data_IF_551913299361
#
_entry.id   IF_551913299361
#
_cell.length_a   1.000
_cell.length_b   1.000
_cell.length_c   1.000
_cell.angle_alpha   90.00
_cell.angle_beta   90.00
_cell.angle_gamma   90.00
#
_symmetry.space_group_name_H-M   'P 1'
#
loop_
_entity.id
_entity.type
_entity.pdbx_description
1 polymer ?
#
# COMPACT_ATOMS: atom_id res chain seq x y z
N UNK A 1 -2.16 -32.45 -56.65
CA UNK A 1 -1.11 -31.64 -55.60
C UNK A 1 -2.73 -31.31 -55.60
N UNK A 2 -3.24 -31.29 -54.06
CA UNK A 2 -4.21 -30.10 -53.79
C UNK A 2 -3.82 -29.46 -52.93
N UNK A 3 -4.04 -28.32 -53.36
CA UNK A 3 -4.00 -26.87 -52.29
C UNK A 3 -4.88 -27.01 -51.48
N UNK A 4 -4.16 -26.96 -50.43
CA UNK A 4 -4.88 -26.61 -48.74
C UNK A 4 -4.76 -25.03 -49.08
N UNK A 5 -6.28 -24.70 -49.01
CA UNK A 5 -7.19 -23.45 -49.06
C UNK A 5 -7.02 -23.30 -47.41
N UNK A 6 -6.01 -22.25 -46.83
CA UNK A 6 -6.13 -21.76 -45.57
C UNK A 6 -6.88 -20.94 -45.36
N UNK A 7 -8.23 -21.29 -45.05
CA UNK A 7 -9.52 -20.06 -44.38
C UNK A 7 -8.68 -19.52 -43.56
N UNK A 8 -8.94 -17.77 -43.82
CA UNK A 8 -8.59 -17.22 -42.85
C UNK A 8 -9.91 -17.25 -41.86
N UNK A 9 -9.52 -16.97 -40.99
CA UNK A 9 -10.65 -17.07 -39.38
C UNK A 9 -11.57 -15.79 -39.66
N UNK A 10 -12.74 -16.23 -39.88
CA UNK A 10 -13.90 -14.92 -40.27
C UNK A 10 -13.84 -14.30 -38.76
N UNK A 11 -13.43 -12.52 -39.16
CA UNK A 11 -12.93 -11.95 -38.91
C UNK A 11 -14.80 -11.77 -37.74
N UNK A 12 -14.39 -11.68 -36.23
CA UNK A 12 -16.35 -11.48 -35.47
C UNK A 12 -16.85 -9.91 -36.58
N UNK A 13 -18.06 -9.88 -37.16
CA UNK A 13 -18.51 -8.91 -37.27
C UNK A 13 -18.86 -7.66 -36.01
N UNK A 14 -19.02 -8.19 -34.66
CA UNK A 14 -19.05 -7.42 -33.66
C UNK A 14 -17.79 -7.10 -32.90
N UNK A 15 -17.55 -5.76 -32.70
CA UNK A 15 -16.20 -4.99 -32.13
C UNK A 15 -16.56 -4.50 -30.81
N UNK A 16 -16.07 -4.26 -29.99
CA UNK A 16 -15.65 -3.43 -29.04
C UNK A 16 -14.63 -2.60 -28.06
N UNK A 17 -14.67 -1.61 -28.06
CA UNK A 17 -14.08 -0.43 -27.31
C UNK A 17 -14.57 -0.03 -26.22
N UNK A 18 -13.44 -0.19 -24.90
CA UNK A 18 -13.55 0.46 -23.87
C UNK A 18 -13.10 2.24 -24.37
N UNK A 19 -13.93 2.78 -23.19
CA UNK A 19 -13.39 4.12 -23.05
C UNK A 19 -14.05 4.47 -21.19
N UNK A 20 -13.30 5.11 -20.58
CA UNK A 20 -13.52 5.52 -19.40
C UNK A 20 -13.80 6.74 -19.42
N UNK A 21 -15.29 7.23 -19.18
CA UNK A 21 -15.73 8.52 -19.02
C UNK A 21 -14.85 9.65 -18.27
N UNK A 22 -14.45 10.54 -18.43
CA UNK A 22 -14.30 11.53 -17.57
C UNK A 22 -15.43 11.62 -16.07
N UNK A 23 -15.49 11.82 -15.03
CA UNK A 23 -15.63 11.98 -14.41
C UNK A 23 -16.35 13.69 -14.57
N UNK A 24 -17.79 14.51 -14.10
CA UNK A 24 -17.62 15.91 -13.82
C UNK A 24 -16.66 16.51 -13.53
N UNK A 25 -16.74 17.65 -14.19
CA UNK A 25 -15.72 18.88 -13.79
C UNK A 25 -15.53 19.15 -12.16
N UNK A 26 -14.63 18.90 -11.39
CA UNK A 26 -14.55 19.06 -10.15
C UNK A 26 -14.06 20.75 -9.75
N UNK A 27 -14.93 22.03 -9.33
CA UNK A 27 -14.42 22.62 -9.06
C UNK A 27 -13.32 23.27 -8.92
N UNK A 28 -12.14 24.31 -9.58
CA UNK A 28 -10.87 25.14 -9.09
C UNK A 28 -10.61 24.56 -7.78
N UNK A 29 -9.80 23.82 -7.57
CA UNK A 29 -9.41 23.89 -6.01
C UNK A 29 -8.34 24.71 -5.55
N UNK A 30 -8.62 25.22 -4.26
CA UNK A 30 -7.03 25.84 -3.75
C UNK A 30 -6.50 25.64 -2.88
N UNK A 31 -5.43 25.40 -2.16
CA UNK A 31 -4.88 24.98 -0.84
C UNK A 31 -5.51 26.04 -0.37
N UNK A 32 -5.14 25.58 1.19
CA UNK A 32 -6.00 26.62 1.80
C UNK A 32 -4.67 26.93 2.66
N UNK A 33 -4.80 28.07 3.33
CA UNK A 33 -3.41 29.06 3.93
C UNK A 33 -3.85 28.42 5.04
N UNK A 34 -2.51 27.80 5.70
CA UNK A 34 -2.60 26.91 6.87
C UNK A 34 -3.18 26.16 7.37
N UNK A 35 -3.01 24.72 5.83
CA UNK A 35 -3.19 23.55 6.23
C UNK A 35 -2.61 22.96 7.27
N UNK A 36 -3.11 21.62 7.63
CA UNK A 36 -2.77 20.67 8.70
C UNK A 36 -1.47 20.71 8.60
N UNK A 37 -0.55 21.62 8.83
CA UNK A 37 0.61 21.04 9.75
C UNK A 37 0.28 21.04 11.46
N UNK A 38 0.63 19.89 11.51
CA UNK A 38 0.60 18.92 12.62
C UNK A 38 2.44 19.31 12.60
N UNK A 39 2.52 20.18 14.01
CA UNK A 39 3.96 20.52 14.17
C UNK A 39 4.04 18.50 14.69
N UNK A 40 3.48 17.65 14.91
CA UNK A 40 4.05 16.81 15.77
C UNK A 40 3.96 15.90 14.13
N UNK A 41 4.16 15.93 13.36
CA UNK A 41 4.12 14.87 11.98
C UNK A 41 5.63 14.59 12.19
N UNK A 42 6.07 13.42 12.36
CA UNK A 42 7.30 12.37 12.47
C UNK A 42 7.39 12.28 11.39
N UNK A 43 8.92 12.49 11.10
CA UNK A 43 9.84 12.03 9.80
C UNK A 43 9.61 10.59 9.91
N UNK A 44 9.53 10.41 8.44
CA UNK A 44 9.40 9.09 8.16
C UNK A 44 10.75 8.14 7.65
N UNK A 45 11.78 7.31 7.64
CA UNK A 45 12.62 6.42 7.66
C UNK A 45 12.80 6.09 6.27
N UNK A 46 12.57 5.67 4.64
CA UNK A 46 12.24 4.68 4.15
C UNK A 46 13.83 3.51 4.04
N UNK A 47 13.43 2.51 3.38
CA UNK A 47 14.47 1.38 3.55
C UNK A 47 15.94 1.41 2.73
N UNK A 48 15.74 2.73 1.66
CA UNK A 48 16.66 3.23 1.44
C UNK A 48 17.83 4.39 1.89
N UNK A 49 17.22 4.62 3.30
CA UNK A 49 17.68 5.27 3.91
C UNK A 49 17.18 6.96 3.44
N UNK A 50 16.55 7.14 2.72
CA UNK A 50 15.72 8.41 2.09
C UNK A 50 14.69 9.14 3.42
N UNK A 51 14.36 10.00 3.39
CA UNK A 51 13.37 10.41 4.75
C UNK A 51 12.40 11.47 4.14
N UNK A 52 11.61 11.65 4.57
CA UNK A 52 10.29 12.78 4.61
C UNK A 52 9.57 13.03 5.50
N UNK A 53 9.14 14.14 5.34
CA UNK A 53 8.13 14.79 6.78
C UNK A 53 6.94 14.91 5.81
N UNK A 54 5.88 14.31 6.24
CA UNK A 54 4.60 13.77 5.94
C UNK A 54 3.44 14.83 6.14
N UNK A 55 2.62 15.69 5.44
CA UNK A 55 1.26 16.22 5.61
C UNK A 55 0.41 16.07 4.95
N UNK A 56 -0.81 16.18 5.95
CA UNK A 56 -2.28 16.05 5.12
C UNK A 56 -2.22 17.42 4.34
N UNK A 57 -2.71 16.82 2.71
CA UNK A 57 -2.68 18.58 2.13
C UNK A 57 -4.53 18.95 2.14
N UNK A 58 -4.40 20.25 2.73
CA UNK A 58 -5.98 20.34 2.54
C UNK A 58 -6.15 21.32 1.40
N UNK A 59 -7.37 21.01 0.78
CA UNK A 59 -7.80 22.23 -0.63
C UNK A 59 -9.03 22.47 -0.13
N UNK A 60 -9.35 23.87 -0.28
CA UNK A 60 -10.80 24.25 -0.62
C UNK A 60 -11.68 23.36 -1.81
N UNK A 61 -12.65 23.45 -1.04
CA UNK A 61 -13.71 23.74 0.01
C UNK A 61 -13.57 22.22 0.89
N UNK A 62 -12.67 22.22 1.19
CA UNK A 62 -12.02 21.31 2.69
C UNK A 62 -12.32 19.92 2.22
N UNK A 63 -11.42 19.69 1.13
CA UNK A 63 -10.73 18.59 0.31
C UNK A 63 -9.42 18.00 1.53
N UNK A 64 -9.11 16.91 1.50
CA UNK A 64 -8.06 16.01 1.98
C UNK A 64 -7.40 15.57 1.10
N UNK A 65 -6.16 15.66 0.94
CA UNK A 65 -5.27 15.23 -0.26
C UNK A 65 -3.87 14.35 0.54
N UNK A 66 -3.20 13.72 -0.41
CA UNK A 66 -1.95 13.31 -0.46
C UNK A 66 -1.38 13.83 -1.72
N UNK A 67 0.36 14.00 -1.44
CA UNK A 67 1.20 13.55 -2.49
C UNK A 67 1.62 12.43 -3.01
N UNK A 68 1.47 12.64 -4.72
CA UNK A 68 1.74 11.26 -5.37
C UNK A 68 3.25 11.00 -5.74
N UNK A 69 3.94 12.88 -5.53
CA UNK A 69 5.13 12.26 -5.97
C UNK A 69 5.78 13.02 -4.96
N UNK A 70 6.86 12.48 -4.76
CA UNK A 70 8.07 12.21 -2.99
C UNK A 70 9.13 13.18 -4.05
N UNK A 71 9.32 13.53 -4.96
CA UNK A 71 10.16 14.43 -5.63
C UNK A 71 9.67 15.69 -5.78
N UNK A 72 8.47 15.85 -5.60
CA UNK A 72 7.31 16.86 -5.76
C UNK A 72 7.58 17.93 -4.08
N UNK A 73 7.10 19.33 -4.91
CA UNK A 73 7.72 20.48 -4.11
C UNK A 73 6.47 20.65 -2.92
N UNK A 74 6.46 20.58 -1.70
CA UNK A 74 5.26 20.60 -1.22
C UNK A 74 4.49 22.57 -1.19
N UNK A 75 3.74 22.51 -2.09
CA UNK A 75 3.66 24.38 -2.57
C UNK A 75 3.36 24.92 -0.89
N UNK A 76 4.00 25.68 -0.59
CA UNK A 76 4.06 26.15 0.63
C UNK A 76 3.28 27.76 0.44
N UNK A 77 2.96 28.11 -0.59
CA UNK A 77 2.07 28.81 -1.03
C UNK A 77 0.21 28.68 -1.46
N UNK A 78 -0.65 29.75 -1.56
CA UNK A 78 -2.16 28.88 -1.93
C UNK A 78 -1.62 28.93 -3.70
N UNK A 79 -2.16 27.87 -3.94
CA UNK A 79 -2.17 27.10 -5.22
C UNK A 79 -3.19 26.72 -5.68
N UNK A 80 -3.49 26.59 -7.24
CA UNK A 80 -4.33 26.47 -7.95
C UNK A 80 -4.01 25.03 -7.87
N UNK A 81 -5.34 24.33 -8.13
CA UNK A 81 -5.11 22.37 -8.35
C UNK A 81 -6.50 22.65 -9.32
N UNK A 82 -5.72 21.82 -10.58
CA UNK A 82 -6.85 21.20 -11.61
C UNK A 82 -7.13 19.78 -11.61
N UNK A 83 -7.87 18.90 -11.92
CA UNK A 83 -8.47 17.99 -12.06
C UNK A 83 -7.84 17.35 -13.20
N UNK A 84 -6.49 16.50 -13.02
CA UNK A 84 -5.92 15.51 -14.54
C UNK A 84 -6.50 14.31 -14.62
N UNK A 85 -5.53 13.69 -15.65
CA UNK A 85 -5.44 12.83 -15.50
C UNK A 85 -3.78 11.75 -14.86
N UNK A 86 -3.95 10.69 -14.32
CA UNK A 86 -2.36 10.25 -14.02
C UNK A 86 -1.39 10.12 -15.13
N UNK A 87 -1.37 10.11 -16.60
CA UNK A 87 -0.82 10.14 -17.23
C UNK A 87 -0.13 11.81 -17.61
N UNK A 88 -0.85 12.95 -16.99
CA UNK A 88 -0.50 14.47 -16.39
C UNK A 88 1.05 14.60 -15.30
N UNK A 89 0.83 13.48 -14.99
CA UNK A 89 2.10 13.33 -13.16
C UNK A 89 3.07 12.94 -14.09
N UNK A 90 4.39 14.13 -13.36
CA UNK A 90 5.60 13.54 -14.06
C UNK A 90 6.18 12.34 -13.09
N UNK A 91 7.21 11.68 -13.14
CA UNK A 91 7.60 10.80 -12.44
C UNK A 91 7.09 9.74 -12.09
N UNK A 92 6.25 9.79 -12.31
CA UNK A 92 4.93 8.62 -11.78
C UNK A 92 4.72 7.16 -12.59
N UNK A 93 5.00 6.24 -12.38
CA UNK A 93 4.04 5.17 -12.99
C UNK A 93 2.44 4.93 -12.86
N UNK A 94 2.39 6.52 -13.93
CA UNK A 94 0.95 6.94 -13.64
C UNK A 94 -0.24 6.07 -13.87
N UNK A 95 -0.37 5.11 -14.57
CA UNK A 95 -1.07 4.50 -14.75
C UNK A 95 -1.84 3.07 -14.46
N UNK A 96 -0.41 2.37 -13.72
CA UNK A 96 0.03 1.36 -13.36
C UNK A 96 -1.22 0.97 -12.05
N UNK A 97 -0.88 2.23 -10.84
CA UNK A 97 -1.10 2.17 -9.35
C UNK A 97 -2.23 2.43 -9.08
N UNK A 98 -3.07 3.53 -10.29
CA UNK A 98 -4.42 3.98 -9.38
C UNK A 98 -5.16 3.42 -8.50
N UNK A 99 -5.31 1.64 -9.32
CA UNK A 99 -6.19 1.73 -8.55
C UNK A 99 -5.87 0.98 -6.94
N UNK A 100 -4.46 0.99 -6.42
CA UNK A 100 -4.22 0.80 -5.29
C UNK A 100 -4.16 1.86 -4.32
N UNK A 101 -3.84 3.17 -4.87
CA UNK A 101 -4.11 4.28 -4.33
C UNK A 101 -5.54 4.49 -3.95
N UNK A 102 -6.50 4.53 -5.54
CA UNK A 102 -7.59 4.64 -4.84
C UNK A 102 -7.95 3.77 -3.48
N UNK A 103 -7.95 2.79 -3.74
CA UNK A 103 -7.73 1.93 -2.50
C UNK A 103 -7.24 2.36 -1.36
N UNK A 104 -6.17 2.73 -1.33
CA UNK A 104 -5.64 3.11 -0.03
C UNK A 104 -6.42 4.13 0.67
N UNK A 105 -6.07 5.75 -0.14
CA UNK A 105 -7.36 6.85 -0.04
C UNK A 105 -8.41 6.59 0.66
N UNK A 106 -9.13 5.71 0.50
CA UNK A 106 -10.73 5.02 0.89
C UNK A 106 -10.77 4.25 1.82
N UNK A 107 -9.56 3.91 2.05
CA UNK A 107 -9.38 2.76 3.33
C UNK A 107 -8.26 3.28 4.66
N UNK A 108 -8.29 4.71 4.22
CA UNK A 108 -7.27 5.05 5.41
C UNK A 108 -7.88 6.64 5.55
N UNK A 109 -6.49 7.35 6.66
CA UNK A 109 -7.29 8.37 7.01
C UNK A 109 -6.94 9.27 5.72
N UNK A 110 -7.49 10.66 5.99
CA UNK A 110 -9.18 10.90 6.94
C UNK A 110 -10.52 10.16 6.55
N UNK A 111 -10.67 9.40 5.43
CA UNK A 111 -11.40 8.58 5.13
C UNK A 111 -11.83 7.69 6.20
N UNK A 112 -11.07 7.08 7.13
CA UNK A 112 -11.48 6.36 8.04
C UNK A 112 -11.05 6.66 9.15
N UNK A 113 -11.65 7.23 10.10
CA UNK A 113 -10.59 7.74 11.42
C UNK A 113 -9.86 7.01 12.44
N UNK A 114 -8.97 7.41 13.13
CA UNK A 114 -8.26 6.52 13.59
C UNK A 114 -8.15 5.59 14.77
N UNK A 115 -9.30 5.26 15.08
CA UNK A 115 -10.41 4.65 15.82
C UNK A 115 -10.87 3.20 15.47
N UNK A 116 -11.45 3.58 14.17
CA UNK A 116 -11.41 2.80 12.77
C UNK A 116 -10.42 2.21 12.11
N UNK A 117 -9.41 2.26 11.96
CA UNK A 117 -8.11 1.85 11.46
C UNK A 117 -7.52 1.50 12.55
N UNK A 118 -7.23 1.65 13.84
CA UNK A 118 -6.27 1.23 15.19
C UNK A 118 -7.36 -0.54 15.53
N UNK A 119 -8.32 -0.45 14.82
CA UNK A 119 -9.73 -1.48 15.36
C UNK A 119 -9.26 -2.79 13.58
N UNK A 120 -8.86 -2.05 12.34
CA UNK A 120 -8.86 -2.84 11.57
C UNK A 120 -7.36 -3.71 11.62
N UNK A 121 -6.62 -2.60 11.80
CA UNK A 121 -5.26 -3.25 11.87
C UNK A 121 -4.59 -3.83 13.19
N UNK A 122 -5.95 -3.97 14.30
CA UNK A 122 -5.75 -5.04 15.52
C UNK A 122 -5.91 -6.44 15.19
N UNK A 123 -7.51 -6.07 14.49
CA UNK A 123 -7.77 -7.57 13.84
C UNK A 123 -6.87 -8.24 12.77
N UNK A 124 -6.01 -7.60 11.90
CA UNK A 124 -5.10 -8.33 11.33
C UNK A 124 -3.78 -8.98 11.90
N UNK A 125 -3.72 -8.38 13.04
CA UNK A 125 -2.77 -9.24 13.83
C UNK A 125 -1.46 -8.39 14.17
N UNK A 126 -1.64 -6.88 13.48
CA UNK A 126 0.03 -6.04 13.18
C UNK A 126 0.20 -5.08 13.86
N UNK A 127 -0.91 -4.88 14.88
CA UNK A 127 -1.31 -3.95 16.28
C UNK A 127 -1.73 -4.69 17.69
N UNK A 128 -0.58 -4.97 18.32
CA UNK A 128 -1.27 -5.40 20.05
C UNK A 128 -2.07 -4.15 21.15
N UNK A 129 -2.37 -4.88 22.29
CA UNK A 129 -2.73 -3.94 22.97
C UNK A 129 -3.71 -3.32 22.86
N UNK A 130 -4.01 -2.21 24.00
CA UNK A 130 -5.60 -1.09 23.45
C UNK A 130 -4.76 0.11 23.04
N UNK A 131 -3.44 0.29 22.48
CA UNK A 131 -2.87 1.90 21.81
C UNK A 131 -3.65 1.84 20.38
N UNK A 132 -4.09 3.16 20.49
CA UNK A 132 -4.89 4.09 19.28
C UNK A 132 -3.74 4.00 18.60
N UNK A 133 -3.64 4.36 17.23
CA UNK A 133 -3.42 5.42 16.18
C UNK A 133 -3.18 7.09 16.74
N UNK A 134 -2.47 7.29 16.46
CA UNK A 134 -2.57 8.81 16.65
C UNK A 134 -2.74 9.26 15.04
N UNK A 135 -3.05 10.68 14.98
CA UNK A 135 -3.28 11.60 13.37
C UNK A 135 -2.36 11.12 12.82
N UNK A 136 -1.21 11.93 13.40
CA UNK A 136 0.23 12.17 12.46
C UNK A 136 0.61 10.74 12.29
N UNK A 137 0.62 9.73 12.62
CA UNK A 137 1.02 8.22 12.47
C UNK A 137 0.08 7.96 11.42
N UNK A 138 -0.93 8.10 11.22
CA UNK A 138 -2.05 7.38 10.57
C UNK A 138 -1.74 8.27 9.34
N UNK A 139 -1.48 9.88 9.08
CA UNK A 139 -1.34 10.56 8.03
C UNK A 139 0.53 9.58 7.38
N UNK A 140 1.21 9.81 8.21
CA UNK A 140 2.81 9.62 7.77
C UNK A 140 2.31 8.33 7.19
N UNK A 141 1.40 7.02 7.97
CA UNK A 141 1.36 5.43 7.23
C UNK A 141 1.11 5.80 6.03
N UNK A 142 -0.19 6.45 5.75
CA UNK A 142 -1.02 6.67 4.46
C UNK A 142 0.44 7.32 3.20
N UNK A 143 0.59 7.90 3.74
CA UNK A 143 1.40 8.93 2.80
C UNK A 143 3.00 8.08 2.21
N UNK A 144 3.22 7.33 3.17
CA UNK A 144 4.54 6.28 2.75
C UNK A 144 3.70 5.18 1.62
N UNK A 145 2.15 4.77 2.10
CA UNK A 145 1.66 3.79 1.58
C UNK A 145 1.37 3.94 -0.18
N UNK A 146 1.15 5.53 -0.24
CA UNK A 146 0.74 6.02 -1.47
C UNK A 146 2.41 5.98 -2.39
N UNK A 147 3.24 6.53 -1.50
CA UNK A 147 4.74 6.77 -2.59
C UNK A 147 5.06 5.10 -2.46
N UNK A 148 4.69 4.60 -1.74
CA UNK A 148 5.20 3.03 -2.33
C UNK A 148 5.08 2.69 -3.48
N UNK A 149 3.28 2.91 -3.91
CA UNK A 149 3.35 2.55 -5.23
C UNK A 149 3.75 3.34 -6.07
N UNK A 150 3.85 4.80 -5.95
CA UNK A 150 3.63 5.93 -7.25
C UNK A 150 5.22 6.40 -7.05
N UNK A 151 6.11 6.05 -6.17
CA UNK A 151 7.47 5.94 -6.15
C UNK A 151 8.84 4.92 -6.13
N UNK A 152 7.97 3.72 -6.14
CA UNK A 152 8.31 2.43 -5.28
C UNK A 152 9.27 2.40 -4.08
N UNK A 153 9.10 3.79 -3.19
CA UNK A 153 9.46 3.47 -2.12
C UNK A 153 9.02 3.30 -0.81
N UNK A 154 9.52 2.02 0.06
CA UNK A 154 9.35 1.21 1.09
C UNK A 154 9.66 1.65 2.00
N UNK A 155 8.94 2.25 3.48
CA UNK A 155 8.82 2.47 4.79
C UNK A 155 9.71 1.70 5.13
N UNK A 156 10.88 1.88 5.93
CA UNK A 156 11.95 0.86 6.88
C UNK A 156 11.05 0.17 7.84
N UNK A 157 10.07 -0.85 7.71
CA UNK A 157 9.84 -1.76 8.59
C UNK A 157 10.45 -2.72 9.23
N UNK A 158 11.97 -2.60 9.07
CA UNK A 158 12.36 -3.59 9.64
C UNK A 158 12.87 -3.54 11.06
N UNK A 159 12.33 -4.63 11.81
CA UNK A 159 12.50 -4.29 13.22
C UNK A 159 14.11 -4.45 14.14
N UNK A 160 14.20 -3.42 14.68
CA UNK A 160 15.66 -3.21 15.23
C UNK A 160 16.14 -4.47 16.58
N UNK A 161 15.55 -5.07 16.82
CA UNK A 161 15.46 -6.15 17.26
C UNK A 161 15.70 -7.68 17.12
N UNK A 162 15.85 -7.14 15.74
CA UNK A 162 15.73 -8.69 14.78
C UNK A 162 17.67 -8.99 14.47
N UNK A 163 18.52 -9.30 14.46
CA UNK A 163 20.12 -9.53 13.86
C UNK A 163 19.61 -9.94 12.43
N UNK A 164 20.00 -8.98 11.58
CA UNK A 164 20.54 -9.36 10.59
C UNK A 164 21.12 -10.27 9.76
N UNK A 165 22.29 -10.79 10.49
CA UNK A 165 23.12 -11.82 10.58
C UNK A 165 22.94 -12.52 12.20
N UNK A 166 23.02 -14.39 12.11
CA UNK A 166 23.70 -14.40 13.01
C UNK A 166 24.47 -15.95 12.95
N UNK A 167 25.66 -15.99 13.86
CA UNK A 167 27.01 -16.89 13.20
C UNK A 167 27.38 -17.52 14.09
N UNK A 168 27.10 -18.98 14.00
CA UNK A 168 27.03 -19.39 15.39
C UNK A 168 28.82 -20.35 15.14
N UNK A 169 29.34 -19.88 16.13
CA UNK A 169 30.59 -20.44 16.35
C UNK A 169 30.58 -21.42 17.97
N UNK A 170 31.55 -22.32 17.91
CA UNK A 170 31.76 -23.53 19.48
C UNK A 170 31.38 -22.82 20.44
N UNK A 171 30.65 -21.98 21.06
CA UNK A 171 30.53 -21.91 22.33
C UNK A 171 30.35 -19.99 22.12
N UNK A 172 29.68 -20.06 21.30
CA UNK A 172 29.31 -18.48 20.87
C UNK A 172 28.51 -18.38 19.74
N UNK A 173 27.38 -17.28 20.10
CA UNK A 173 26.57 -16.86 18.90
C UNK A 173 26.94 -15.35 19.19
N UNK A 174 27.51 -15.13 17.44
CA UNK A 174 27.45 -13.69 17.39
C UNK A 174 25.99 -13.08 16.23
N UNK A 175 25.65 -11.72 16.85
CA UNK A 175 24.61 -10.72 16.13
C UNK A 175 24.85 -9.73 15.57
N UNK A 176 24.89 -9.78 14.23
CA UNK A 176 24.84 -8.32 13.51
C UNK A 176 23.53 -7.91 13.39
N UNK A 177 23.20 -6.47 13.70
CA UNK A 177 22.32 -5.97 13.71
C UNK A 177 22.73 -5.10 12.70
N UNK A 178 21.29 -4.29 11.98
CA UNK A 178 21.07 -3.42 11.04
C UNK A 178 21.37 -1.90 11.39
N UNK A 179 21.96 -1.44 12.15
CA UNK A 179 22.31 -0.33 12.76
C UNK A 179 22.97 -0.30 14.49
N UNK A 180 22.54 -0.01 15.10
CA UNK A 180 23.09 0.15 16.52
C UNK A 180 22.09 0.12 17.64
N UNK A 181 21.06 -0.91 18.03
CA UNK A 181 20.15 -0.91 19.36
C UNK A 181 20.65 -1.27 20.33
N UNK A 182 20.14 -0.38 21.03
CA UNK A 182 20.34 -0.56 22.45
C UNK A 182 19.16 -1.35 22.91
N UNK A 183 19.94 -2.76 23.49
CA UNK A 183 19.47 -3.24 24.44
C UNK A 183 18.79 -3.70 25.72
N UNK A 184 17.26 -3.83 26.34
CA UNK A 184 18.03 -4.07 27.28
C UNK A 184 16.68 -5.38 27.58
N UNK A 185 17.26 -6.31 27.11
CA UNK A 185 17.36 -7.75 27.52
C UNK A 185 17.47 -8.64 26.50
N UNK A 186 17.65 -9.61 26.95
CA UNK A 186 17.69 -10.92 25.59
C UNK A 186 16.67 -12.30 26.77
N UNK A 187 16.45 -13.33 25.77
CA UNK A 187 15.55 -14.35 26.18
C UNK A 187 16.19 -15.70 25.26
N UNK A 188 16.95 -16.68 25.55
CA UNK A 188 17.63 -17.90 25.11
C UNK A 188 16.64 -18.59 25.42
N UNK A 189 16.95 -19.83 23.95
CA UNK A 189 16.34 -21.19 24.45
C UNK A 189 17.13 -21.80 23.89
N UNK A 190 17.51 -22.73 25.20
CA UNK A 190 18.31 -23.34 24.83
C UNK A 190 18.10 -24.89 25.70
N UNK A 191 19.54 -26.15 25.26
CA UNK A 191 19.02 -27.33 25.92
C UNK A 191 20.47 -27.58 26.51
N UNK A 192 21.04 -28.10 27.47
CA UNK A 192 22.23 -28.30 28.14
C UNK A 192 21.99 -29.69 29.30
N UNK A 193 22.86 -30.40 28.90
CA UNK A 193 23.26 -31.92 30.06
C UNK A 193 23.63 -31.35 31.30
N UNK A 194 24.54 -30.21 31.33
CA UNK A 194 25.10 -29.70 32.49
C UNK A 194 24.80 -28.36 33.09
N UNK A 195 24.83 -27.84 33.95
CA UNK A 195 24.61 -26.12 34.06
C UNK A 195 25.98 -25.61 33.52
N UNK A 196 24.96 -24.56 32.73
CA UNK A 196 26.11 -23.42 32.33
C UNK A 196 25.82 -22.15 32.75
N UNK A 197 27.15 -22.00 32.22
CA UNK A 197 26.82 -20.01 32.22
C UNK A 197 27.07 -19.63 30.99
N UNK A 198 26.31 -18.43 30.80
CA UNK A 198 26.00 -17.63 29.59
C UNK A 198 26.81 -16.19 29.98
N UNK A 199 27.00 -14.97 29.46
CA UNK A 199 27.32 -13.97 28.94
C UNK A 199 27.28 -13.10 27.85
N UNK A 200 26.57 -12.16 27.58
CA UNK A 200 26.30 -11.17 26.40
C UNK A 200 27.66 -10.36 26.60
N UNK A 201 27.84 -10.13 25.61
CA UNK A 201 29.16 -9.33 24.86
C UNK A 201 28.63 -8.17 24.02
N UNK A 202 29.60 -7.12 23.88
CA UNK A 202 29.11 -6.13 23.11
C UNK A 202 30.44 -5.59 21.97
N UNK A 203 30.29 -5.21 20.75
CA UNK A 203 31.11 -4.77 20.12
C UNK A 203 30.64 -3.51 18.69
N UNK A 204 31.51 -2.81 18.39
CA UNK A 204 31.37 -1.62 17.36
C UNK A 204 31.71 -2.39 16.21
N UNK A 205 32.82 -2.97 16.37
CA UNK A 205 33.74 -3.57 15.06
C UNK A 205 33.52 -5.04 14.90
N UNK A 206 32.89 -5.70 15.88
CA UNK A 206 33.20 -7.32 15.73
C UNK A 206 34.52 -8.21 16.06
N UNK A 207 35.18 -6.89 16.20
CA UNK A 207 36.76 -7.43 16.20
C UNK A 207 36.44 -7.52 18.20
N UNK A 208 36.63 -5.90 18.39
CA UNK A 208 36.76 -6.09 19.78
C UNK A 208 35.66 -5.73 21.25
N UNK A 209 35.38 -7.38 22.08
CA UNK A 209 34.61 -7.47 22.37
C UNK A 209 34.61 -7.24 23.93
N UNK A 210 33.40 -6.60 24.06
CA UNK A 210 33.77 -6.31 25.96
C UNK A 210 32.01 -6.78 26.71
N UNK A 211 31.97 -6.90 27.68
CA UNK A 211 31.44 -7.99 28.58
C UNK A 211 29.64 -6.76 28.70
N UNK A 212 28.71 -7.26 28.66
CA UNK A 212 27.63 -6.23 29.03
C UNK A 212 27.23 -6.63 30.94
N UNK A 213 27.46 -5.33 31.12
CA UNK A 213 27.31 -5.33 32.72
C UNK A 213 25.92 -6.14 32.94
N UNK A 214 26.34 -6.82 34.11
CA UNK A 214 24.91 -7.53 34.63
C UNK A 214 24.40 -8.21 33.68
N UNK A 215 25.10 -8.77 32.64
CA UNK A 215 24.41 -9.80 31.33
C UNK A 215 24.68 -11.32 31.79
N UNK A 216 24.97 -11.47 32.59
CA UNK A 216 25.49 -13.05 33.01
C UNK A 216 23.63 -13.77 33.35
N UNK A 217 24.05 -14.79 32.91
CA UNK A 217 22.87 -16.21 33.30
C UNK A 217 23.43 -17.46 33.32
N UNK A 218 23.37 -17.98 34.50
CA UNK A 218 23.62 -19.01 35.07
C UNK A 218 21.80 -20.44 34.95
N UNK A 219 22.15 -20.96 34.17
CA UNK A 219 21.02 -22.32 33.68
C UNK A 219 21.69 -23.40 34.19
N UNK A 220 20.16 -24.05 35.09
CA UNK A 220 20.84 -25.46 35.55
C UNK A 220 20.67 -26.07 34.19
N UNK A 221 21.32 -27.89 34.33
CA UNK A 221 20.72 -29.02 33.22
C UNK A 221 19.33 -28.65 32.63
N UNK A 222 18.76 -29.02 31.52
CA UNK A 222 17.36 -28.67 31.27
C UNK A 222 17.61 -28.66 29.77
N UNK A 223 16.26 -28.24 29.68
CA UNK A 223 15.67 -27.32 28.25
C UNK A 223 14.65 -26.78 28.53
N UNK A 224 14.85 -25.42 28.38
CA UNK A 224 13.50 -24.44 28.87
C UNK A 224 14.40 -22.92 28.21
N UNK A 225 13.36 -21.88 28.18
CA UNK A 225 13.66 -20.83 27.70
C UNK A 225 13.60 -19.66 29.19
N UNK A 226 14.99 -18.52 29.17
CA UNK A 226 15.26 -17.69 30.13
C UNK A 226 15.95 -16.62 29.97
N UNK A 227 14.83 -15.89 30.51
CA UNK A 227 15.07 -14.33 30.27
C UNK A 227 16.32 -13.64 31.29
N UNK A 228 16.72 -12.74 30.45
CA UNK A 228 18.26 -11.65 31.53
C UNK A 228 17.52 -10.76 30.79
N UNK A 229 17.22 -9.44 31.73
CA UNK A 229 17.10 -8.40 32.01
C UNK A 229 18.43 -7.63 31.55
N UNK A 230 19.08 -6.25 30.67
CA UNK A 230 19.89 -5.33 31.19
C UNK A 230 19.63 -4.06 31.92
N UNK A 231 20.65 -3.68 32.32
CA UNK A 231 20.37 -2.31 32.97
C UNK A 231 20.33 -1.43 32.04
N UNK A 232 19.75 -0.11 32.50
CA UNK A 232 19.92 1.47 31.78
C UNK A 232 21.22 1.75 31.46
N UNK A 233 21.26 1.98 30.25
CA UNK A 233 22.89 2.03 29.79
C UNK A 233 23.97 0.98 29.88
N UNK A 234 23.59 -0.48 30.11
CA UNK A 234 24.26 -1.57 29.29
C UNK A 234 24.96 -1.34 28.80
N UNK A 235 24.07 -0.87 27.55
CA UNK A 235 24.22 -1.45 26.02
C UNK A 235 24.00 0.08 25.53
N UNK A 236 24.90 1.08 26.32
CA UNK A 236 24.68 2.67 25.39
C UNK A 236 26.16 2.55 24.86
N UNK A 237 26.74 3.28 23.52
CA UNK A 237 27.99 3.65 23.51
C UNK A 237 27.81 4.84 23.71
N UNK A 238 29.15 5.67 23.89
CA UNK A 238 29.30 6.94 24.81
C UNK A 238 28.15 7.86 24.28
N UNK A 239 27.92 8.37 25.43
CA UNK A 239 26.76 9.58 25.33
C UNK A 239 27.26 10.69 25.39
N UNK A 240 27.62 11.55 24.19
CA UNK A 240 27.40 13.19 23.86
C UNK A 240 26.42 13.31 24.63
N UNK A 241 26.92 14.78 24.54
CA UNK A 241 25.32 15.69 25.55
C UNK A 241 24.82 16.02 24.23
N UNK A 242 23.92 15.68 24.10
CA UNK A 242 22.90 16.15 22.98
C UNK A 242 23.21 15.53 21.43
N UNK A 243 22.96 13.92 21.39
CA UNK A 243 23.34 13.38 20.66
C UNK A 243 21.78 12.19 21.13
N UNK A 244 21.02 11.59 20.06
CA UNK A 244 20.69 10.46 20.43
C UNK A 244 21.97 9.12 21.44
N UNK A 245 21.20 8.45 22.16
CA UNK A 245 22.33 7.72 22.63
C UNK A 245 22.14 6.47 21.71
N UNK A 246 23.10 5.66 21.43
CA UNK A 246 23.04 4.71 20.08
C UNK A 246 23.81 3.56 21.62
N UNK A 247 23.30 2.48 20.84
CA UNK A 247 23.90 1.08 21.38
C UNK A 247 24.83 0.65 20.42
N UNK A 248 24.97 -0.65 20.31
CA UNK A 248 26.19 -1.35 19.61
C UNK A 248 25.66 -1.56 18.16
N UNK A 249 26.30 -2.46 17.05
CA UNK A 249 26.12 -3.03 16.19
C UNK A 249 26.43 -4.57 16.15
N UNK A 250 26.76 -4.85 17.05
CA UNK A 250 27.31 -6.26 17.25
C UNK A 250 27.09 -6.63 18.53
N UNK A 251 26.80 -7.64 18.78
CA UNK A 251 26.51 -8.29 20.05
C UNK A 251 27.02 -9.85 20.09
N UNK A 252 27.19 -10.87 21.36
CA UNK A 252 27.94 -12.03 21.06
C UNK A 252 27.35 -12.28 22.37
N UNK A 253 26.92 -13.95 22.48
CA UNK A 253 26.78 -14.50 23.46
C UNK A 253 27.41 -15.64 23.68
N UNK A 254 28.54 -15.22 24.91
CA UNK A 254 29.12 -16.44 25.18
C UNK A 254 29.55 -17.56 26.17
N UNK A 255 29.39 -19.04 25.93
CA UNK A 255 29.63 -19.80 26.88
C UNK A 255 30.61 -19.71 27.91
N UNK A 256 30.70 -19.18 29.00
CA UNK A 256 32.08 -19.16 29.91
C UNK A 256 32.04 -20.16 31.02
N UNK A 257 31.01 -21.18 31.24
CA UNK A 257 31.44 -22.17 31.93
C UNK A 257 29.90 -23.35 31.51
N UNK A 258 30.61 -24.71 31.70
CA UNK A 258 29.88 -25.59 31.45
C UNK A 258 30.23 -26.97 30.77
N UNK A 259 29.52 -27.44 29.64
CA UNK A 259 29.63 -28.67 29.14
C UNK A 259 29.01 -28.06 27.96
N UNK A 260 28.77 -29.24 26.50
CA UNK A 260 28.15 -28.47 25.22
C UNK A 260 26.86 -27.90 26.01
N UNK A 261 26.69 -26.78 24.96
CA UNK A 261 24.79 -26.67 24.81
C UNK A 261 24.20 -26.00 23.18
N UNK A 262 23.10 -26.72 23.62
CA UNK A 262 22.74 -26.26 22.22
C UNK A 262 21.63 -25.24 22.69
N UNK A 263 22.00 -23.82 21.57
CA UNK A 263 21.44 -22.69 21.87
C UNK A 263 20.41 -22.81 20.55
N UNK A 264 18.87 -22.96 20.99
CA UNK A 264 18.35 -22.77 19.88
C UNK A 264 17.94 -21.91 19.28
N UNK A 265 17.35 -20.74 19.82
CA UNK A 265 17.21 -19.55 19.59
C UNK A 265 17.37 -18.05 20.54
N UNK A 266 17.43 -17.35 20.21
CA UNK A 266 17.93 -15.85 20.83
C UNK A 266 17.27 -14.74 20.67
N UNK A 267 15.97 -14.20 21.25
CA UNK A 267 15.78 -13.05 21.19
C UNK A 267 15.99 -12.25 22.00
N UNK A 268 15.96 -10.67 21.31
CA UNK A 268 16.01 -9.42 22.00
C UNK A 268 14.96 -8.52 22.66
N UNK A 269 14.97 -7.73 23.04
CA UNK A 269 13.99 -6.58 23.72
C UNK A 269 14.59 -5.26 23.50
N UNK A 270 14.35 -4.42 23.16
CA UNK A 270 15.01 -2.91 22.84
C UNK A 270 14.91 -1.54 24.17
N UNK A 271 16.11 -0.93 24.48
CA UNK A 271 15.94 -0.31 25.66
C UNK A 271 15.64 1.11 25.09
N UNK A 272 14.39 1.74 25.44
CA UNK A 272 13.95 3.13 25.28
C UNK A 272 13.89 3.59 23.75
N UNK A 273 13.73 2.79 23.15
CA UNK A 273 13.78 3.04 21.50
C UNK A 273 12.27 2.05 21.30
N UNK A 274 11.60 2.00 20.20
CA UNK A 274 10.94 1.60 19.28
C UNK A 274 11.01 0.37 18.77
N UNK A 275 10.34 -0.33 18.57
CA UNK A 275 10.79 -1.39 17.33
C UNK A 275 11.12 -1.37 16.19
N UNK A 276 11.40 -0.82 15.83
CA UNK A 276 11.26 -0.03 14.20
C UNK A 276 12.23 1.70 14.24
N UNK A 277 12.80 2.12 13.32
CA UNK A 277 13.40 3.42 13.02
C UNK A 277 11.97 4.27 13.31
N UNK A 278 10.64 3.78 12.52
CA UNK A 278 9.34 4.55 12.61
C UNK A 278 8.61 4.47 13.56
N UNK A 279 7.86 4.86 13.39
CA UNK A 279 6.98 4.86 14.85
C UNK A 279 6.14 3.50 14.73
N UNK A 280 6.03 2.32 15.86
CA UNK A 280 5.99 1.09 15.29
C UNK A 280 4.06 0.89 14.72
N UNK A 281 3.17 1.78 15.50
CA UNK A 281 1.70 2.12 14.96
C UNK A 281 1.78 2.66 13.13
N UNK A 282 2.52 3.66 13.07
CA UNK A 282 2.91 3.73 11.90
C UNK A 282 2.91 2.69 10.27
N UNK A 283 3.87 1.85 11.32
CA UNK A 283 4.57 0.73 10.43
C UNK A 283 3.23 -0.51 10.27
N UNK A 284 2.85 -0.35 11.46
CA UNK A 284 1.70 -1.42 11.18
C UNK A 284 0.77 -1.08 10.49
N UNK A 285 0.09 0.23 10.50
CA UNK A 285 -0.92 0.91 9.58
C UNK A 285 -0.03 1.30 8.12
N UNK A 286 0.94 0.92 7.50
CA UNK A 286 1.67 1.32 6.61
C UNK A 286 1.47 -0.33 6.15
N UNK A 287 2.17 -1.43 6.70
CA UNK A 287 2.30 -2.90 5.77
C UNK A 287 0.26 -3.25 5.98
N UNK A 288 -0.64 -2.76 6.68
CA UNK A 288 -2.17 -3.53 6.54
C UNK A 288 -2.41 -2.83 5.49
N UNK A 289 -1.85 -1.17 4.85
CA UNK A 289 -2.60 -0.59 3.59
C UNK A 289 -1.89 -1.12 2.33
N UNK A 290 -0.41 -1.62 2.05
CA UNK A 290 -0.01 -1.98 1.57
C UNK A 290 -0.76 -3.26 1.01
N UNK A 291 -0.51 -4.13 2.10
CA UNK A 291 -1.26 -5.38 2.25
C UNK A 291 -2.40 -5.59 1.59
N UNK A 292 -3.40 -4.83 1.82
CA UNK A 292 -4.96 -4.35 1.35
C UNK A 292 -5.24 -3.81 0.17
N UNK A 293 -4.12 -2.83 -0.52
CA UNK A 293 -4.20 -2.49 -1.74
C UNK A 293 -3.75 -3.35 -2.69
N UNK A 294 -3.25 -4.27 -2.12
CA UNK A 294 -2.30 -5.87 -3.32
C UNK A 294 -3.34 -6.44 -3.34
N UNK A 295 -3.69 -7.06 -1.94
CA UNK A 295 -5.32 -7.56 -2.38
C UNK A 295 -6.63 -7.31 -2.78
N UNK A 296 -7.03 -6.46 -2.94
CA UNK A 296 -7.95 -5.35 -3.62
C UNK A 296 -7.69 -5.37 -5.24
N UNK A 297 -6.52 -5.05 -5.60
CA UNK A 297 -5.79 -5.08 -7.05
C UNK A 297 -6.53 -6.79 -7.51
N UNK A 298 -6.46 -8.10 -7.02
CA UNK A 298 -6.15 -9.32 -7.16
C UNK A 298 -7.79 -9.41 -7.28
N UNK A 299 -8.43 -8.78 -6.71
CA UNK A 299 -10.63 -9.24 -6.71
C UNK A 299 -10.64 -8.50 -7.53
N UNK A 300 -10.22 -7.37 -8.12
CA UNK A 300 -10.68 -6.41 -8.71
C UNK A 300 -10.83 -6.43 -10.37
N UNK A 301 -11.59 -6.44 -10.98
CA UNK A 301 -12.01 -7.32 -12.14
C UNK A 301 -12.37 -5.93 -13.02
N UNK A 302 -11.61 -5.43 -13.95
CA UNK A 302 -11.89 -4.06 -14.90
C UNK A 302 -13.39 -4.28 -15.86
N UNK A 303 -14.35 -3.21 -15.39
CA UNK A 303 -15.74 -3.78 -16.52
C UNK A 303 -14.73 -4.24 -17.72
N UNK A 304 -15.85 -4.71 -18.64
CA UNK A 304 -15.75 -5.21 -19.99
C UNK A 304 -16.51 -6.17 -20.18
N UNK A 305 -16.98 -5.92 -21.42
CA UNK A 305 -17.57 -6.69 -22.21
C UNK A 305 -17.22 -7.73 -23.28
N UNK A 306 -17.56 -9.27 -23.27
CA UNK A 306 -16.95 -10.28 -24.20
C UNK A 306 -18.09 -10.27 -25.22
N UNK A 307 -17.22 -10.30 -26.38
CA UNK A 307 -17.56 -10.42 -27.70
C UNK A 307 -17.73 -11.79 -28.43
N UNK A 308 -16.80 -12.89 -27.76
CA UNK A 308 -16.55 -14.04 -28.48
C UNK A 308 -18.06 -14.80 -29.33
N UNK A 309 -18.98 -14.67 -28.25
CA UNK A 309 -20.54 -15.16 -28.48
C UNK A 309 -20.99 -14.33 -29.70
N UNK A 310 -20.77 -13.50 -29.48
CA UNK A 310 -22.21 -12.02 -30.23
C UNK A 310 -22.07 -12.84 -32.12
N UNK A 311 -23.50 -12.82 -32.08
CA UNK A 311 -23.79 -12.92 -33.42
C UNK A 311 -25.24 -12.20 -33.69
N UNK A 312 -25.39 -11.35 -34.76
CA UNK A 312 -26.12 -10.74 -35.20
C UNK A 312 -27.39 -11.72 -35.53
N UNK A 313 -28.71 -12.18 -35.00
CA UNK A 313 -29.72 -12.91 -35.13
C UNK A 313 -30.64 -12.48 -36.32
N UNK A 314 -31.47 -13.27 -36.75
CA UNK A 314 -32.55 -12.88 -37.94
C UNK A 314 -33.27 -11.29 -37.73
N UNK A 315 -33.62 -11.03 -36.45
CA UNK A 315 -34.27 -10.58 -36.07
C UNK A 315 -33.60 -8.71 -35.44
N UNK A 316 -32.45 -8.68 -35.80
CA UNK A 316 -31.93 -8.38 -35.55
C UNK A 316 -31.26 -7.18 -34.44
N UNK A 317 -31.21 -8.60 -33.37
CA UNK A 317 -30.70 -8.50 -31.99
C UNK A 317 -29.47 -8.89 -32.09
N UNK A 318 -28.30 -8.45 -30.76
CA UNK A 318 -27.04 -8.60 -31.32
C UNK A 318 -26.55 -9.23 -29.75
N UNK A 319 -25.88 -10.02 -29.56
CA UNK A 319 -25.15 -10.77 -28.64
C UNK A 319 -24.61 -12.32 -28.41
N UNK A 320 -24.61 -12.94 -27.53
CA UNK A 320 -24.67 -12.39 -26.40
C UNK A 320 -23.67 -11.44 -26.00
N UNK A 321 -23.20 -10.98 -25.46
CA UNK A 321 -22.38 -10.14 -24.48
C UNK A 321 -22.17 -10.73 -23.00
N UNK A 322 -20.78 -10.76 -22.52
CA UNK A 322 -20.71 -11.10 -20.98
C UNK A 322 -20.03 -10.03 -20.85
N UNK A 323 -20.96 -9.54 -19.37
CA UNK A 323 -20.42 -8.63 -18.63
C UNK A 323 -19.32 -9.04 -17.48
N UNK A 324 -18.21 -8.72 -17.64
CA UNK A 324 -17.15 -8.38 -16.17
C UNK A 324 -17.49 -7.32 -15.27
N UNK A 325 -17.27 -7.13 -14.34
CA UNK A 325 -17.25 -6.62 -13.43
C UNK A 325 -16.80 -7.12 -11.96
N UNK A 326 -15.90 -6.19 -11.11
CA UNK A 326 -16.34 -6.62 -9.40
C UNK A 326 -18.01 -6.54 -9.02
N UNK A 327 -18.63 -5.68 -9.32
CA UNK A 327 -19.37 -5.10 -8.68
C UNK A 327 -20.70 -5.46 -9.95
N UNK A 328 -22.00 -5.01 -9.75
CA UNK A 328 -23.25 -4.68 -10.63
C UNK A 328 -23.45 -3.55 -10.88
N UNK A 329 -23.71 -3.48 -12.06
CA UNK A 329 -23.75 -2.02 -13.02
C UNK A 329 -24.81 -1.86 -13.41
N UNK A 330 -25.48 -0.41 -13.66
CA UNK A 330 -26.61 -0.05 -14.17
C UNK A 330 -26.00 -0.10 -15.65
N UNK A 331 -26.59 -0.62 -16.68
CA UNK A 331 -26.37 -0.31 -17.95
C UNK A 331 -27.27 0.72 -18.58
N UNK A 332 -26.83 1.38 -19.32
CA UNK A 332 -27.73 1.89 -20.80
C UNK A 332 -27.09 2.30 -22.04
N UNK A 333 -27.95 2.09 -23.01
CA UNK A 333 -27.68 2.08 -24.33
C UNK A 333 -27.63 3.39 -24.97
N UNK A 334 -27.08 3.80 -26.38
CA UNK A 334 -27.32 5.28 -27.06
C UNK A 334 -28.18 5.12 -27.88
N UNK A 335 -28.78 3.77 -28.44
CA UNK A 335 -29.87 3.32 -29.14
C UNK A 335 -30.54 2.21 -29.04
N UNK A 336 -31.74 1.59 -29.25
CA UNK A 336 -32.15 0.70 -29.06
C UNK A 336 -32.40 0.06 -27.15
N UNK A 337 -32.52 -1.46 -26.95
CA UNK A 337 -32.63 -1.58 -26.06
C UNK A 337 -31.67 -2.29 -25.44
N UNK A 338 -31.55 -2.95 -24.29
CA UNK A 338 -30.73 -4.03 -23.06
C UNK A 338 -31.94 -4.78 -23.02
N UNK A 339 -31.49 -5.84 -23.63
CA UNK A 339 -32.27 -7.47 -22.83
C UNK A 339 -31.64 -8.65 -23.01
N UNK A 340 -32.27 -9.63 -21.98
CA UNK A 340 -32.10 -10.58 -21.52
C UNK A 340 -31.91 -11.78 -22.35
N UNK A 341 -31.87 -12.84 -22.16
CA UNK A 341 -31.52 -14.20 -23.09
C UNK A 341 -33.46 -14.54 -23.39
N UNK A 342 -33.67 -14.32 -22.87
CA UNK A 342 -35.57 -14.21 -23.39
C UNK A 342 -36.30 -13.32 -23.65
N UNK A 343 -35.07 -12.13 -24.00
CA UNK A 343 -35.70 -10.96 -24.89
C UNK A 343 -36.34 -10.44 -23.78
N UNK A 344 -36.58 -9.98 -22.66
CA UNK A 344 -37.10 -9.20 -21.58
C UNK A 344 -35.93 -8.24 -21.21
N UNK A 345 -36.66 -6.88 -20.96
CA UNK A 345 -35.77 -5.99 -21.23
C UNK A 345 -35.23 -5.61 -19.54
N UNK A 346 -33.93 -5.54 -19.54
CA UNK A 346 -32.74 -5.38 -18.41
C UNK A 346 -33.05 -3.97 -17.89
N UNK A 347 -34.04 -3.89 -16.57
CA UNK A 347 -34.10 -2.71 -16.05
C UNK A 347 -33.45 -2.77 -14.73
N UNK A 348 -32.76 -3.78 -14.28
CA UNK A 348 -32.13 -3.70 -12.79
C UNK A 348 -30.24 -3.42 -13.15
N UNK A 349 -29.31 -3.34 -12.14
CA UNK A 349 -28.04 -3.51 -12.48
C UNK A 349 -27.80 -5.24 -12.56
N UNK A 350 -26.86 -5.34 -13.75
CA UNK A 350 -26.30 -6.26 -14.47
C UNK A 350 -25.35 -7.16 -13.60
N UNK A 351 -25.78 -8.29 -13.23
CA UNK A 351 -24.38 -8.77 -12.10
C UNK A 351 -23.46 -9.11 -13.30
N UNK A 352 -22.28 -9.58 -12.28
CA UNK A 352 -21.09 -9.99 -13.21
C UNK A 352 -21.17 -11.57 -13.60
N UNK A 353 -20.69 -11.82 -15.14
CA UNK A 353 -21.14 -13.01 -15.43
C UNK A 353 -22.32 -13.03 -16.26
N UNK A 354 -23.26 -12.10 -16.44
CA UNK A 354 -24.34 -12.13 -16.75
C UNK A 354 -24.17 -11.56 -18.64
N UNK A 355 -24.82 -12.49 -19.24
CA UNK A 355 -25.04 -12.20 -20.53
C UNK A 355 -26.03 -11.05 -21.22
N UNK A 356 -25.77 -10.37 -21.75
CA UNK A 356 -26.71 -9.15 -21.99
C UNK A 356 -27.12 -9.22 -23.89
N UNK A 357 -28.12 -8.71 -24.44
CA UNK A 357 -28.41 -8.64 -26.07
C UNK A 357 -28.62 -7.19 -25.77
N UNK A 358 -28.62 -6.86 -27.33
CA UNK A 358 -28.68 -5.50 -27.52
C UNK A 358 -29.44 -5.90 -28.87
N UNK A 359 -31.07 -5.24 -28.78
CA UNK A 359 -32.38 -4.90 -29.63
C UNK A 359 -32.62 -4.06 -30.17
N UNK A 360 -33.37 -3.78 -31.70
CA UNK A 360 -33.94 -2.69 -32.04
C UNK A 360 -31.89 -1.67 -32.55
N UNK A 361 -31.61 -2.68 -32.68
CA UNK A 361 -30.27 -1.68 -33.52
C UNK A 361 -30.40 -1.92 -35.21
N UNK A 362 -29.51 -0.84 -35.98
CA UNK A 362 -29.44 -0.61 -37.30
C UNK A 362 -28.09 -1.80 -37.64
N UNK A 363 -28.45 -2.71 -38.84
CA UNK A 363 -28.07 -3.60 -39.16
C UNK A 363 -26.34 -2.77 -39.32
N UNK A 364 -25.49 -1.90 -40.03
CA UNK A 364 -24.45 -1.52 -39.90
C UNK A 364 -24.59 -0.08 -38.52
N UNK A 365 -23.47 -0.06 -38.14
CA UNK A 365 -23.05 1.00 -37.34
C UNK A 365 -22.71 1.02 -35.94
N UNK A 366 -22.52 2.09 -35.41
CA UNK A 366 -21.92 1.96 -33.90
C UNK A 366 -23.23 1.90 -32.43
N UNK A 367 -22.99 1.08 -31.56
CA UNK A 367 -23.96 1.83 -30.59
C UNK A 367 -23.12 1.70 -29.19
N UNK A 368 -23.37 2.74 -28.19
CA UNK A 368 -22.59 3.10 -27.29
C UNK A 368 -23.56 2.16 -26.16
N UNK A 369 -22.56 1.29 -25.16
CA UNK A 369 -23.68 0.80 -24.02
C UNK A 369 -22.41 1.63 -23.01
N UNK A 370 -22.98 2.02 -22.31
CA UNK A 370 -22.89 2.85 -20.31
C UNK A 370 -22.95 2.27 -19.70
N UNK A 371 -21.93 1.53 -18.53
CA UNK A 371 -21.83 1.08 -17.40
C UNK A 371 -21.48 1.87 -16.23
N UNK A 372 -22.14 2.13 -15.39
CA UNK A 372 -22.03 2.94 -14.22
C UNK A 372 -21.89 1.83 -13.35
N UNK A 373 -20.97 1.90 -12.52
CA UNK A 373 -20.45 0.46 -11.32
C UNK A 373 -20.49 1.64 -10.37
N UNK A 374 -21.10 1.56 -9.02
CA UNK A 374 -21.36 2.25 -7.55
C UNK A 374 -19.88 2.44 -7.81
N UNK A 375 -19.76 3.36 -6.60
CA UNK A 375 -18.24 3.34 -5.62
C UNK A 375 -18.66 2.72 -4.61
N UNK A 376 -17.95 1.41 -4.58
CA UNK A 376 -18.02 0.63 -3.32
C UNK A 376 -17.01 1.31 -1.82
N UNK A 377 -18.01 1.45 -0.52
CA UNK A 377 -17.77 1.61 0.24
C UNK A 377 -15.80 0.58 0.91
N UNK A 378 -15.68 -0.30 0.65
CA UNK A 378 -14.94 -1.14 0.56
C UNK A 378 -13.84 -1.45 -0.78
N UNK A 379 -13.94 -1.03 -1.59
CA UNK A 379 -13.21 -1.96 -3.08
C UNK A 379 -13.38 -0.87 -4.20
N UNK A 380 -12.63 -1.39 -4.78
CA UNK A 380 -12.41 -0.33 -6.05
C UNK A 380 -14.09 -0.07 -6.97
N UNK A 381 -13.90 1.39 -6.90
CA UNK A 381 -15.21 1.39 -7.91
C UNK A 381 -15.66 3.35 -7.73
N UNK A 382 -14.41 3.78 -6.99
CA UNK A 382 -13.80 4.96 -7.65
C UNK A 382 -12.99 5.36 -8.04
N UNK A 383 -12.97 7.10 -8.26
CA UNK A 383 -11.79 7.47 -8.87
C UNK A 383 -10.83 8.07 -8.13
N UNK A 384 -9.47 8.08 -7.94
CA UNK A 384 -8.76 9.05 -7.41
C UNK A 384 -8.51 10.09 -8.62
N UNK A 385 -8.47 11.61 -7.91
CA UNK A 385 -8.69 12.44 -9.19
C UNK A 385 -7.43 12.69 -8.37
N UNK A 386 -6.56 13.31 -9.34
CA UNK A 386 -5.12 14.07 -9.31
C UNK A 386 -5.16 15.70 -9.53
N UNK A 387 -5.18 16.29 -8.65
CA UNK A 387 -4.99 18.04 -8.98
C UNK A 387 -3.52 18.05 -9.27
N UNK A 388 -2.83 18.99 -9.96
CA UNK A 388 -1.96 19.71 -10.06
C UNK A 388 -1.80 21.31 -9.75
N UNK A 389 -0.71 21.52 -8.70
CA UNK A 389 -0.45 22.71 -7.86
C UNK A 389 0.33 22.99 -8.93
N UNK A 390 0.24 24.77 -9.30
CA UNK A 390 1.29 25.68 -10.04
C UNK A 390 1.88 26.13 -8.60
N UNK A 391 2.97 26.06 -8.16
CA UNK A 391 3.91 26.96 -7.49
C UNK A 391 4.87 27.51 -7.72
N UNK A 392 4.30 29.11 -8.23
CA UNK A 392 5.04 30.53 -8.43
C UNK A 392 4.42 31.73 -8.76
N UNK A 393 5.30 32.82 -9.25
CA UNK A 393 4.70 33.82 -9.77
C UNK A 393 5.49 34.21 -10.86
N UNK A 394 6.03 33.33 -11.51
CA UNK A 394 6.70 32.97 -13.12
C UNK A 394 6.03 31.76 -13.51
N UNK A 395 6.07 31.97 -15.11
CA UNK A 395 5.49 30.71 -15.40
C UNK A 395 6.90 29.70 -15.82
N UNK A 396 8.17 29.89 -15.69
CA UNK A 396 9.81 29.52 -15.63
C UNK A 396 9.50 29.07 -14.16
N UNK A 397 8.82 29.46 -13.33
CA UNK A 397 9.59 28.34 -11.75
C UNK A 397 8.31 27.64 -11.19
N UNK A 398 7.17 27.22 -12.17
CA UNK A 398 5.81 26.92 -11.56
C UNK A 398 6.58 25.07 -12.07
N UNK A 399 6.57 24.39 -10.83
CA UNK A 399 6.47 23.40 -10.69
C UNK A 399 5.56 22.61 -10.14
N UNK A 400 5.17 20.90 -10.39
CA UNK A 400 3.81 20.61 -10.43
C UNK A 400 4.19 19.96 -9.51
N UNK A 401 2.95 20.16 -8.24
CA UNK A 401 2.76 18.77 -7.12
C UNK A 401 1.58 18.19 -7.38
N UNK A 402 1.45 17.31 -7.62
CA UNK A 402 0.75 16.09 -7.87
C UNK A 402 -0.29 15.66 -6.98
N UNK A 403 -1.37 16.20 -6.58
CA UNK A 403 -2.16 15.28 -5.06
C UNK A 403 -3.05 14.37 -5.84
N UNK A 404 -3.29 13.08 -4.91
CA UNK A 404 -4.17 12.29 -4.82
C UNK A 404 -5.47 13.00 -4.04
N UNK A 405 -6.58 12.71 -4.38
CA UNK A 405 -7.68 12.97 -3.91
C UNK A 405 -8.73 11.60 -3.71
N UNK A 406 -9.64 11.50 -3.08
CA UNK A 406 -10.48 10.30 -2.83
C UNK A 406 -11.96 10.82 -3.15
N UNK A 407 -12.71 10.96 -4.62
CA UNK A 407 -13.82 11.45 -4.76
C UNK A 407 -14.59 10.53 -4.92
N UNK A 408 -15.87 10.27 -4.17
CA UNK A 408 -16.67 9.22 -3.97
C UNK A 408 -18.09 9.47 -5.28
N UNK A 409 -17.26 9.23 -6.56
CA UNK A 409 -18.27 9.03 -7.89
C UNK A 409 -18.46 7.36 -8.55
N UNK A 410 -19.40 6.98 -8.88
CA UNK A 410 -19.22 5.82 -9.71
C UNK A 410 -18.28 5.99 -10.97
N UNK A 411 -18.23 4.73 -11.29
CA UNK A 411 -16.99 4.60 -12.48
C UNK A 411 -18.32 4.75 -13.73
N UNK A 412 -17.85 5.24 -14.57
CA UNK A 412 -18.89 5.23 -15.88
C UNK A 412 -17.98 4.78 -17.14
N UNK A 413 -18.15 3.49 -17.80
CA UNK A 413 -17.47 3.08 -18.62
C UNK A 413 -18.07 2.35 -19.98
N UNK A 414 -17.67 3.30 -20.95
CA UNK A 414 -18.25 2.96 -22.37
C UNK A 414 -18.02 2.36 -22.91
N UNK A 415 -18.51 1.21 -23.50
CA UNK A 415 -18.73 0.40 -24.58
C UNK A 415 -19.01 0.56 -25.66
N UNK A 416 -17.97 0.97 -26.64
CA UNK A 416 -18.23 1.19 -28.30
C UNK A 416 -18.39 -0.50 -29.03
N UNK A 417 -19.75 -0.01 -29.02
CA UNK A 417 -20.05 -1.80 -30.01
C UNK A 417 -20.40 -1.69 -31.63
N UNK A 418 -19.48 -1.67 -32.41
CA UNK A 418 -19.30 -2.10 -34.09
C UNK A 418 -19.62 -2.94 -34.57
N UNK A 419 -20.55 -3.36 -34.96
CA UNK A 419 -21.33 -4.19 -35.81
C UNK A 419 -20.81 -3.46 -37.63
N UNK A 420 -20.38 -4.25 -38.06
CA UNK A 420 -19.47 -4.50 -39.03
C UNK A 420 -20.57 -5.24 -40.15
N UNK A 421 -20.56 -5.28 -41.59
CA UNK A 421 -21.23 -5.77 -42.70
C UNK A 421 -20.79 -6.82 -42.56
N UNK A 422 -21.19 -8.04 -43.05
CA UNK A 422 -20.38 -9.18 -43.43
C UNK A 422 -19.85 -9.57 -44.99
#
# INVERSE_FOLDING_TARGET
>A
MSALALHAPARNPVTVRRSVRRTADIPRMTRYRGGTYSPTVDTIVFADGSTARTDLIRLNPNIDAYSVDFTGVAPTRPSRYRPANWSAVPNVSAGAFEAEVDWIIRNSFPTLGTVELSRRVRAAGLLSGQSHLAEHEAIAATQAAIWHFTNGLRLDNRPLDVPITVTRERGSLTFEFDGEPQLGGYTVQLAAEKAVSLILQKSVDGVQWRDVAASGLNVAAGRGSHHRGLGYGATTSDARPGRAQRGYRFYRLQVIAGGDVDIEDVTFTLHGAGRYRNAERAVALYDHLVAGALAARRLTVVPRLTVDRAVVDAAGTVGPFTFHATDAAALSVSSGEIVDADGEPIIWPVIPGSDIYLRGLQAQGSVTVTASVPAAADGFGGRVITGIAYSGNSTADSRLTPVALAVPSPTVIDFEIVISAR
#
